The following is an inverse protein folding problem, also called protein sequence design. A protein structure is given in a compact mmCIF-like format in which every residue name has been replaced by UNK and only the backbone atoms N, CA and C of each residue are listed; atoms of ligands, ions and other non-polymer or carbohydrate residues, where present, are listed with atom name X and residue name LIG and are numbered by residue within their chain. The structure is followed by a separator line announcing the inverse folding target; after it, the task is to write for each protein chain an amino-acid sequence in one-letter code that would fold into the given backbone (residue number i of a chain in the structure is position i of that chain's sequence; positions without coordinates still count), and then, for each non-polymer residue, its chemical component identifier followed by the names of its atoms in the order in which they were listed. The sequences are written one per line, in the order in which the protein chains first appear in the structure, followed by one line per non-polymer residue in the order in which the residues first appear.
data_IF_613706464989
#
_entry.id   IF_613706464989
#
_cell.length_a   1.000
_cell.length_b   1.000
_cell.length_c   1.000
_cell.angle_alpha   90.00
_cell.angle_beta   90.00
_cell.angle_gamma   90.00
#
_symmetry.space_group_name_H-M   'P 1'
#
loop_
_entity.id
_entity.type
_entity.pdbx_description
1 polymer ?
#
# COMPACT_ATOMS: atom_id res chain seq x y z
N UNK A 1 31.68 12.01 -59.42
CA UNK A 1 32.04 12.31 -57.85
C UNK A 1 30.60 12.07 -56.98
N UNK A 2 30.53 11.30 -55.98
CA UNK A 2 29.70 11.12 -55.12
C UNK A 2 29.47 11.45 -53.88
N UNK A 3 29.09 12.67 -53.57
CA UNK A 3 28.56 13.48 -52.31
C UNK A 3 28.12 12.06 -51.25
N UNK A 4 28.65 11.84 -50.53
CA UNK A 4 28.32 10.99 -49.03
C UNK A 4 27.39 12.08 -48.17
N UNK A 5 26.77 12.28 -48.31
CA UNK A 5 25.89 12.89 -46.58
C UNK A 5 25.98 12.11 -45.51
N UNK A 6 26.48 12.98 -44.19
CA UNK A 6 26.57 12.59 -42.90
C UNK A 6 25.28 12.24 -42.36
N UNK A 7 24.31 10.82 -42.18
CA UNK A 7 23.33 10.84 -41.33
C UNK A 7 24.09 11.68 -39.92
N UNK A 8 23.38 12.47 -39.21
CA UNK A 8 23.47 13.05 -37.92
C UNK A 8 22.26 11.71 -37.34
N UNK A 9 22.54 10.66 -36.53
CA UNK A 9 21.46 10.21 -35.85
C UNK A 9 21.42 11.25 -34.60
N UNK A 10 20.72 12.25 -34.22
CA UNK A 10 20.46 12.62 -33.16
C UNK A 10 19.30 11.63 -32.35
N UNK A 11 20.38 11.12 -31.18
CA UNK A 11 19.97 10.23 -30.03
C UNK A 11 19.52 11.89 -28.76
N UNK A 12 17.98 11.26 -28.87
CA UNK A 12 17.21 12.54 -28.49
C UNK A 12 17.34 11.41 -26.56
N UNK A 13 18.40 11.88 -25.95
CA UNK A 13 18.12 11.21 -24.52
C UNK A 13 16.67 11.86 -24.14
N UNK A 14 15.94 10.89 -23.88
CA UNK A 14 14.89 11.33 -22.79
C UNK A 14 15.25 11.35 -21.72
N UNK A 15 15.78 12.42 -20.79
CA UNK A 15 16.14 12.52 -19.72
C UNK A 15 14.54 12.45 -18.68
N UNK A 16 14.37 11.04 -18.94
CA UNK A 16 13.10 10.95 -17.70
C UNK A 16 13.18 11.58 -16.27
N UNK A 17 12.89 12.52 -15.73
CA UNK A 17 12.93 12.88 -14.34
C UNK A 17 12.87 12.29 -13.32
N UNK A 18 14.16 11.62 -13.14
CA UNK A 18 13.76 10.81 -11.70
C UNK A 18 13.76 11.88 -11.09
N UNK A 19 12.58 11.26 -9.51
CA UNK A 19 12.45 12.24 -8.66
C UNK A 19 13.64 11.99 -8.03
N UNK A 20 14.23 13.32 -7.63
CA UNK A 20 15.67 13.37 -6.58
C UNK A 20 15.04 12.44 -5.00
N UNK A 21 15.20 11.44 -4.84
CA UNK A 21 14.62 11.18 -3.54
C UNK A 21 14.69 9.64 -3.44
N UNK A 22 14.61 8.36 -2.46
CA UNK A 22 13.57 7.54 -2.34
C UNK A 22 13.02 7.42 -3.18
N UNK A 23 12.10 6.52 -3.40
CA UNK A 23 11.28 5.82 -4.67
C UNK A 23 11.16 4.46 -4.18
N UNK A 24 9.63 4.34 -4.25
CA UNK A 24 8.78 3.10 -4.51
C UNK A 24 8.61 2.83 -5.60
N UNK A 25 9.10 1.67 -6.61
CA UNK A 25 8.61 1.42 -7.86
C UNK A 25 7.69 0.11 -7.73
N UNK A 26 6.08 0.44 -8.01
CA UNK A 26 5.41 -0.67 -7.81
C UNK A 26 5.30 -1.09 -8.81
N UNK A 27 5.31 -2.74 -9.41
CA UNK A 27 5.33 -3.44 -10.49
C UNK A 27 4.07 -4.29 -10.53
N UNK A 28 2.85 -3.75 -11.22
CA UNK A 28 1.73 -4.57 -10.19
C UNK A 28 1.55 -5.59 -12.09
N UNK A 29 0.78 -6.62 -11.84
CA UNK A 29 0.14 -7.61 -12.64
C UNK A 29 -1.17 -8.24 -12.29
N UNK A 30 -1.78 -7.65 -13.18
CA UNK A 30 -3.75 -8.33 -13.13
C UNK A 30 -3.75 -9.32 -14.21
N UNK A 31 -5.03 -9.94 -14.08
CA UNK A 31 -5.47 -10.71 -14.94
C UNK A 31 -6.34 -10.55 -16.41
N UNK A 32 -5.85 -11.53 -16.86
CA UNK A 32 -6.72 -10.29 -18.19
C UNK A 32 -8.25 -10.00 -18.35
N UNK A 33 -7.86 -8.93 -19.31
CA UNK A 33 -9.52 -8.36 -19.10
C UNK A 33 -9.70 -7.03 -18.41
N UNK A 34 -8.75 -6.66 -17.49
CA UNK A 34 -8.40 -5.38 -17.24
C UNK A 34 -7.98 -4.15 -18.07
N UNK A 35 -7.32 -4.45 -19.09
CA UNK A 35 -7.19 -3.35 -19.95
C UNK A 35 -7.98 -2.16 -20.10
N UNK A 36 -7.11 -1.04 -19.94
CA UNK A 36 -7.57 0.44 -19.67
C UNK A 36 -8.81 0.29 -18.84
N UNK A 37 -8.83 -0.10 -18.05
CA UNK A 37 -9.28 0.02 -16.44
C UNK A 37 -8.04 0.92 -15.65
N UNK A 38 -8.43 2.04 -14.59
CA UNK A 38 -7.37 2.36 -13.65
C UNK A 38 -6.96 1.63 -12.67
N UNK A 39 -5.96 1.43 -11.67
CA UNK A 39 -5.60 1.72 -10.77
C UNK A 39 -5.48 2.42 -9.83
N UNK A 40 -6.14 2.99 -9.15
CA UNK A 40 -5.54 3.59 -7.62
C UNK A 40 -4.54 3.85 -6.70
N UNK A 41 -3.92 4.43 -6.53
CA UNK A 41 -2.69 4.64 -5.18
C UNK A 41 -3.38 5.57 -4.03
N UNK A 42 -3.93 4.89 -2.81
CA UNK A 42 -4.58 5.49 -2.08
C UNK A 42 -4.28 5.69 -0.85
N UNK A 43 -3.09 6.77 -0.42
CA UNK A 43 -2.61 7.20 0.80
C UNK A 43 -3.52 6.73 2.17
N UNK A 44 -3.25 6.79 3.26
CA UNK A 44 -4.21 5.81 4.51
C UNK A 44 -3.38 6.88 5.43
N UNK A 45 -4.40 7.45 6.40
CA UNK A 45 -5.87 7.15 6.73
C UNK A 45 -7.03 7.50 6.02
N UNK A 46 -6.82 8.76 5.18
CA UNK A 46 -7.36 9.55 4.74
C UNK A 46 -7.57 10.27 3.36
N UNK A 47 -7.10 9.66 2.34
CA UNK A 47 -7.06 10.04 1.00
C UNK A 47 -7.37 11.06 0.58
N UNK A 48 -7.19 11.96 -0.06
CA UNK A 48 -8.37 13.33 -0.45
C UNK A 48 -7.79 13.02 -1.94
N UNK A 49 -8.05 14.15 -2.72
CA UNK A 49 -8.15 13.59 -4.23
C UNK A 49 -7.10 14.15 -5.02
N UNK A 50 -6.04 14.93 -4.43
CA UNK A 50 -5.17 15.67 -4.58
C UNK A 50 -3.89 14.95 -4.13
N UNK A 51 -3.73 13.78 -3.55
CA UNK A 51 -3.17 12.92 -3.03
C UNK A 51 -3.11 11.46 -3.70
N UNK A 52 -4.50 11.05 -4.06
CA UNK A 52 -4.78 10.25 -5.06
C UNK A 52 -3.88 9.76 -6.52
N UNK A 53 -2.40 9.20 -6.53
CA UNK A 53 -2.94 8.76 -8.01
C UNK A 53 -3.22 7.79 -8.66
N UNK A 54 -2.90 8.02 -10.04
CA UNK A 54 -3.93 6.65 -10.67
C UNK A 54 -2.52 6.50 -12.47
N UNK A 55 -2.57 4.71 -12.44
CA UNK A 55 -2.73 4.44 -13.47
C UNK A 55 -3.23 3.50 -14.28
N UNK A 56 -3.25 3.26 -15.59
CA UNK A 56 -4.20 2.52 -16.94
C UNK A 56 -3.22 0.92 -16.63
N UNK A 57 -4.04 0.38 -16.88
CA UNK A 57 -3.21 -1.46 -17.28
C UNK A 57 -3.45 -1.43 -18.40
N UNK A 58 -2.21 -2.05 -18.69
CA UNK A 58 -2.03 -2.42 -20.06
C UNK A 58 -1.11 -3.96 -20.43
N UNK A 59 -1.17 -4.24 -21.23
CA UNK A 59 -1.01 -5.78 -21.23
C UNK A 59 -1.18 -6.60 -20.02
N UNK A 60 -1.96 -6.15 -19.00
CA UNK A 60 -2.60 -7.27 -17.81
C UNK A 60 -1.20 -6.94 -16.88
N UNK A 61 -0.47 -5.28 -16.98
CA UNK A 61 0.18 -4.74 -16.24
C UNK A 61 0.08 -3.55 -15.44
N UNK A 62 0.54 -3.06 -14.67
CA UNK A 62 0.96 -1.46 -13.99
C UNK A 62 1.85 -1.02 -13.64
N UNK A 63 2.13 0.25 -13.44
CA UNK A 63 3.32 0.68 -12.67
C UNK A 63 2.92 2.19 -11.96
N UNK A 64 3.26 2.18 -10.57
CA UNK A 64 4.03 3.26 -10.71
C UNK A 64 5.39 3.93 -9.51
N UNK A 65 5.29 5.13 -9.70
CA UNK A 65 6.73 5.45 -9.17
C UNK A 65 6.19 6.41 -8.01
N UNK A 66 6.71 6.07 -6.96
CA UNK A 66 6.09 6.64 -5.39
C UNK A 66 7.02 7.27 -4.93
N UNK A 67 7.19 8.68 -4.65
CA UNK A 67 8.11 9.59 -3.37
C UNK A 67 8.30 8.27 -2.21
N UNK A 68 8.85 8.26 -1.74
CA UNK A 68 9.31 7.14 -0.39
C UNK A 68 9.93 7.56 0.63
N UNK A 69 10.22 9.13 0.75
CA UNK A 69 10.56 10.11 1.82
C UNK A 69 10.45 9.19 3.34
N UNK A 70 9.29 8.93 3.57
CA UNK A 70 9.01 8.21 4.94
C UNK A 70 7.85 6.79 4.40
N UNK A 71 8.15 5.93 5.91
CA UNK A 71 7.41 5.08 5.65
C UNK A 71 6.01 5.78 6.12
N UNK A 72 4.40 5.06 5.36
CA UNK A 72 3.41 4.89 5.23
C UNK A 72 2.60 3.77 4.54
N UNK A 73 1.26 3.87 4.69
CA UNK A 73 0.89 2.90 4.53
C UNK A 73 -0.63 3.54 3.19
N UNK A 74 -0.39 2.69 1.93
CA UNK A 74 -1.56 2.67 0.88
C UNK A 74 -2.63 1.77 0.56
N UNK A 75 -3.36 2.12 -0.15
CA UNK A 75 -4.29 1.11 -0.65
C UNK A 75 -3.90 1.26 -1.96
N UNK A 76 -3.90 -0.28 -2.91
CA UNK A 76 -4.43 -0.56 -4.31
C UNK A 76 -5.83 -0.48 -4.36
N UNK A 77 -6.39 0.04 -5.30
CA UNK A 77 -7.77 0.13 -5.69
C UNK A 77 -8.15 -0.05 -7.21
N UNK A 78 -8.80 -1.12 -7.61
CA UNK A 78 -9.42 -1.41 -9.19
C UNK A 78 -10.20 -0.21 -9.34
N UNK A 79 -10.56 0.28 -10.59
CA UNK A 79 -11.35 1.58 -10.65
C UNK A 79 -13.30 1.07 -10.75
N UNK A 80 -12.94 -0.75 -11.12
CA UNK A 80 -14.05 -1.45 -11.32
C UNK A 80 -14.35 -2.22 -10.77
N UNK A 81 -15.05 -2.70 -9.59
CA UNK A 81 -15.09 -4.18 -8.86
C UNK A 81 -15.74 -5.11 -9.96
N UNK A 82 -14.53 -6.19 -9.58
CA UNK A 82 -14.62 -7.56 -10.57
C UNK A 82 -14.64 -8.77 -9.55
N UNK A 83 -15.75 -9.62 -9.79
CA UNK A 83 -15.75 -10.62 -8.95
C UNK A 83 -14.46 -11.37 -8.62
N UNK A 84 -14.00 -12.22 -7.58
CA UNK A 84 -12.68 -12.59 -7.13
C UNK A 84 -11.60 -11.55 -7.41
N UNK A 85 -11.74 -10.47 -7.17
CA UNK A 85 -10.52 -9.45 -6.75
C UNK A 85 -10.83 -8.86 -5.57
N UNK A 86 -9.73 -8.60 -4.64
CA UNK A 86 -9.93 -7.62 -3.47
C UNK A 86 -10.07 -6.72 -3.84
N UNK A 87 -10.99 -5.97 -3.32
CA UNK A 87 -11.87 -4.35 -3.43
C UNK A 87 -10.25 -3.30 -3.40
N UNK A 88 -8.86 -3.63 -2.10
CA UNK A 88 -8.47 -2.75 -1.65
C UNK A 88 -7.05 -3.81 -1.54
N UNK A 89 -6.15 -3.87 -1.79
CA UNK A 89 -4.39 -4.29 -1.41
C UNK A 89 -3.54 -3.34 -0.30
N UNK A 90 -4.08 -3.40 0.69
CA UNK A 90 -2.88 -2.52 1.38
C UNK A 90 -1.83 -3.12 1.64
N UNK A 91 -0.99 -1.79 1.21
CA UNK A 91 0.77 -1.65 0.96
C UNK A 91 1.50 -1.12 1.97
N UNK A 92 2.86 -1.24 2.30
CA UNK A 92 3.60 -0.85 2.93
C UNK A 92 4.62 0.79 2.15
N UNK A 93 4.24 1.92 1.93
CA UNK A 93 5.14 2.47 1.27
C UNK A 93 7.05 3.00 1.85
N UNK A 94 7.72 2.02 1.27
CA UNK A 94 8.94 2.39 1.69
C UNK A 94 9.72 2.11 0.56
N UNK A 95 11.46 2.58 0.29
CA UNK A 95 12.19 2.65 -0.83
C UNK A 95 12.58 1.03 -1.36
N UNK A 96 12.22 0.80 -2.47
CA UNK A 96 12.55 -0.47 -3.42
C UNK A 96 11.39 -0.49 -4.55
N UNK A 97 11.69 -1.84 -4.79
CA UNK A 97 10.44 -2.16 -5.57
C UNK A 97 9.71 -3.71 -5.04
N UNK A 98 8.28 -3.17 -5.31
CA UNK A 98 7.11 -3.59 -5.06
C UNK A 98 6.32 -4.79 -6.27
N UNK A 99 7.03 -5.65 -6.40
CA UNK A 99 5.70 -6.62 -7.15
C UNK A 99 4.14 -7.09 -6.58
N UNK A 100 3.60 -6.77 -7.03
CA UNK A 100 2.46 -6.58 -7.25
C UNK A 100 1.92 -7.67 -7.64
N UNK A 101 0.64 -8.71 -6.92
CA UNK A 101 -0.12 -9.52 -8.02
C UNK A 101 -1.73 -8.99 -7.67
N UNK A 102 -2.79 -8.62 -8.42
CA UNK A 102 -4.07 -8.25 -8.07
C UNK A 102 -5.02 -9.56 -8.59
N UNK A 103 -5.47 -9.66 -7.53
CA UNK A 103 -6.79 -11.20 -7.92
C UNK A 103 -6.71 -11.87 -6.59
N UNK A 104 -7.55 -12.89 -7.02
CA UNK A 104 -7.91 -13.66 -5.34
C UNK A 104 -6.86 -15.21 -5.44
N UNK A 105 -6.10 -14.85 -4.31
CA UNK A 105 -5.32 -13.55 -3.43
C UNK A 105 -4.71 -12.46 -4.31
N UNK A 106 -4.78 -11.49 -3.48
CA UNK A 106 -3.81 -10.32 -4.06
C UNK A 106 -2.85 -10.38 -3.44
N UNK A 107 -1.37 -10.36 -3.77
CA UNK A 107 -0.37 -10.29 -3.02
C UNK A 107 0.75 -8.97 -2.97
N UNK A 108 1.52 -8.55 -2.63
CA UNK A 108 2.85 -7.90 -2.39
C UNK A 108 4.34 -7.96 -2.01
N UNK A 109 5.34 -8.06 -2.55
CA UNK A 109 6.55 -8.93 -2.45
C UNK A 109 7.45 -7.86 -2.77
N UNK A 110 8.67 -8.04 -2.07
CA UNK A 110 9.65 -7.38 -2.48
C UNK A 110 10.58 -6.18 -1.73
N UNK A 111 9.64 -5.97 -0.69
CA UNK A 111 10.73 -5.02 0.70
C UNK A 111 10.05 -5.28 1.62
N UNK A 112 10.78 -5.15 2.90
CA UNK A 112 10.75 -5.73 4.23
C UNK A 112 9.38 -5.56 4.88
N UNK A 113 8.74 -4.81 4.80
CA UNK A 113 7.15 -4.08 5.48
C UNK A 113 6.34 -4.63 4.60
N UNK A 114 6.83 -5.27 3.17
CA UNK A 114 5.18 -5.40 2.84
C UNK A 114 5.15 -7.27 2.72
N UNK A 115 6.69 -7.23 2.71
CA UNK A 115 6.52 -8.67 3.23
C UNK A 115 5.97 -9.35 4.64
N UNK A 116 6.43 -8.53 5.69
CA UNK A 116 5.10 -8.60 6.92
C UNK A 116 3.59 -8.10 6.80
N UNK A 117 3.71 -7.59 6.07
CA UNK A 117 2.50 -7.17 5.62
C UNK A 117 1.58 -8.54 5.19
N UNK A 118 2.16 -9.14 4.01
CA UNK A 118 1.91 -9.86 3.26
C UNK A 118 1.21 -11.40 4.21
N UNK A 119 2.79 -11.55 4.83
CA UNK A 119 2.47 -12.51 6.18
C UNK A 119 0.92 -12.46 6.96
N UNK A 120 1.38 -11.42 7.57
CA UNK A 120 -0.20 -10.92 8.40
C UNK A 120 -1.32 -11.16 7.04
N UNK A 121 -1.50 -10.65 6.53
CA UNK A 121 -2.90 -11.40 5.28
C UNK A 121 -3.49 -12.55 4.94
N UNK A 122 -2.35 -13.25 5.16
CA UNK A 122 -2.45 -15.01 4.68
C UNK A 122 -2.75 -15.04 5.86
N UNK A 123 -2.24 -15.16 7.30
CA UNK A 123 -2.59 -14.93 8.64
C UNK A 123 -4.23 -14.73 8.78
N UNK A 124 -4.49 -13.49 8.66
CA UNK A 124 -5.92 -13.11 8.67
C UNK A 124 -6.69 -14.44 7.45
N UNK A 125 -6.31 -15.38 6.43
CA UNK A 125 -6.82 -15.53 5.76
C UNK A 125 -7.06 -17.25 6.53
N UNK A 126 -6.85 -17.47 7.05
CA UNK A 126 -6.04 -18.87 7.53
C UNK A 126 -7.36 -19.21 8.83
N UNK A 127 -8.37 -18.14 8.98
CA UNK A 127 -9.65 -18.83 9.40
C UNK A 127 -9.53 -18.58 11.36
N UNK A 128 -8.41 -19.22 11.36
CA UNK A 128 -8.23 -18.73 13.27
C UNK A 128 -8.30 -17.65 13.95
N UNK A 129 -9.28 -16.89 14.22
CA UNK A 129 -9.65 -15.68 14.83
C UNK A 129 -8.10 -15.46 15.90
N UNK A 130 -7.98 -16.33 16.96
CA UNK A 130 -7.08 -15.90 17.60
C UNK A 130 -5.35 -15.73 17.30
N UNK A 131 -5.10 -16.15 15.78
CA UNK A 131 -3.91 -16.32 15.62
C UNK A 131 -4.00 -15.09 14.47
N UNK A 132 -5.01 -14.73 13.80
CA UNK A 132 -5.19 -13.36 13.69
C UNK A 132 -4.63 -12.45 14.64
N UNK A 133 -5.63 -12.59 15.58
CA UNK A 133 -5.19 -11.20 16.57
C UNK A 133 -4.10 -11.29 17.12
N UNK A 134 -3.31 -12.03 17.11
CA UNK A 134 -1.93 -12.17 17.70
C UNK A 134 -1.19 -11.71 16.69
N UNK A 135 -1.48 -12.08 15.42
CA UNK A 135 -0.33 -11.70 13.98
C UNK A 135 -0.50 -10.40 14.12
N UNK A 136 -1.62 -9.38 14.21
CA UNK A 136 -2.08 -8.27 14.58
C UNK A 136 -1.01 -7.97 15.16
N UNK A 137 -1.25 -7.82 16.69
CA UNK A 137 -0.24 -7.40 17.64
C UNK A 137 0.60 -7.19 17.38
N UNK A 138 1.20 -8.47 16.96
CA UNK A 138 3.33 -8.53 16.68
C UNK A 138 3.56 -7.82 15.48
N UNK A 139 2.48 -7.64 14.68
CA UNK A 139 2.91 -6.76 13.59
C UNK A 139 2.70 -5.34 13.72
N UNK A 140 2.19 -4.56 14.67
CA UNK A 140 1.73 -3.30 15.63
C UNK A 140 2.79 -3.24 15.95
N UNK A 141 3.32 -3.82 16.82
CA UNK A 141 4.67 -3.56 18.18
C UNK A 141 6.01 -3.78 17.12
N UNK A 142 6.13 -4.47 15.80
CA UNK A 142 6.70 -4.19 15.13
C UNK A 142 7.10 -3.40 14.26
N UNK A 143 6.07 -2.83 13.91
CA UNK A 143 6.21 -1.63 12.88
C UNK A 143 5.33 -0.49 13.48
N UNK A 144 6.07 -0.27 14.84
CA UNK A 144 4.95 0.66 15.79
C UNK A 144 4.96 2.00 14.94
N UNK A 145 5.18 2.63 13.77
CA UNK A 145 4.96 3.93 12.78
C UNK A 145 3.27 3.73 12.58
N UNK A 146 3.93 4.37 11.02
CA UNK A 146 2.40 4.25 10.23
C UNK A 146 1.93 2.97 10.00
N UNK A 147 2.52 1.98 9.86
CA UNK A 147 1.99 0.61 9.93
C UNK A 147 0.76 0.44 11.22
N UNK A 148 1.80 0.27 12.17
CA UNK A 148 0.90 -0.01 13.54
C UNK A 148 0.11 0.52 14.18
N UNK A 149 0.06 1.95 13.77
CA UNK A 149 -0.77 3.02 14.45
C UNK A 149 -2.37 3.02 12.95
N UNK A 150 -1.95 2.24 12.03
CA UNK A 150 -3.14 2.36 10.96
C UNK A 150 -3.72 0.90 11.35
N UNK A 151 -3.01 -0.29 11.81
CA UNK A 151 -3.91 -1.61 12.17
C UNK A 151 -4.34 -1.10 13.48
N UNK A 152 -3.67 -0.44 14.40
CA UNK A 152 -4.33 -0.20 15.51
C UNK A 152 -5.46 0.26 15.79
N UNK A 153 -5.78 1.70 14.56
CA UNK A 153 -6.89 2.25 14.38
C UNK A 153 -7.97 1.27 13.77
N UNK A 154 -7.89 0.46 13.04
CA UNK A 154 -8.54 -0.53 12.21
C UNK A 154 -9.01 -1.63 13.71
N UNK A 155 -7.97 -2.38 14.44
CA UNK A 155 -8.41 -3.38 15.01
C UNK A 155 -8.14 -3.30 16.78
N UNK A 156 -7.63 -2.02 16.94
CA UNK A 156 -7.31 -2.15 18.21
C UNK A 156 -8.83 -2.13 19.28
N UNK A 157 -9.62 -2.08 18.97
CA UNK A 157 -11.22 -2.54 20.05
C UNK A 157 -11.17 -4.10 19.76
N UNK A 158 -10.45 -4.70 19.22
CA UNK A 158 -10.20 -6.48 19.28
C UNK A 158 -9.46 -7.01 20.09
N UNK A 159 -8.08 -5.76 21.18
CA UNK A 159 -7.41 -6.61 21.96
C UNK A 159 -8.03 -6.30 23.24
N UNK A 160 -7.31 -7.21 23.86
CA UNK A 160 -7.66 -7.24 25.80
C UNK A 160 -7.63 -5.88 26.00
N UNK A 161 -7.70 -5.74 28.00
CA UNK A 161 -7.49 -4.06 28.30
C UNK A 161 -6.00 -4.13 28.47
N UNK A 162 -5.13 -5.32 28.76
CA UNK A 162 -3.72 -5.38 29.04
C UNK A 162 -3.10 -5.28 27.33
N UNK A 163 -2.97 -5.61 26.42
CA UNK A 163 -3.28 -5.37 25.35
C UNK A 163 -2.86 -3.95 24.96
N UNK A 164 -4.00 -3.39 25.12
CA UNK A 164 -4.53 -1.96 24.83
C UNK A 164 -3.55 -0.92 25.72
N UNK A 165 -3.57 -1.27 26.76
CA UNK A 165 -2.65 -0.66 27.39
C UNK A 165 -1.00 -1.26 27.42
N UNK A 166 -0.91 -1.48 26.84
CA UNK A 166 0.66 -1.88 26.09
C UNK A 166 0.83 -0.98 24.63
N UNK A 167 0.07 -1.36 24.34
CA UNK A 167 -0.51 -0.15 22.62
C UNK A 167 -0.29 1.31 23.10
N UNK A 168 -1.39 1.36 23.62
CA UNK A 168 -1.43 2.88 24.07
C UNK A 168 -0.18 3.46 24.82
N UNK A 169 1.02 2.86 25.58
CA UNK A 169 2.06 3.22 25.55
C UNK A 169 3.12 4.13 24.70
N UNK A 170 2.46 3.12 23.50
CA UNK A 170 3.08 3.46 21.70
C UNK A 170 2.38 4.80 21.65
N UNK A 171 1.52 5.64 22.23
CA UNK A 171 1.01 6.85 21.34
C UNK A 171 -0.29 6.34 20.92
N UNK A 172 -0.83 5.39 20.50
CA UNK A 172 -1.89 5.13 19.82
C UNK A 172 -3.16 5.38 20.66
N UNK A 173 -3.24 5.92 21.81
CA UNK A 173 -4.28 6.38 22.54
C UNK A 173 -4.96 7.42 21.91
N UNK A 174 -3.93 8.04 21.27
CA UNK A 174 -4.91 9.65 20.56
C UNK A 174 -5.06 9.16 19.15
N UNK A 175 -5.06 7.95 18.39
CA UNK A 175 -5.42 7.20 17.19
C UNK A 175 -7.07 6.88 16.99
N UNK A 176 -7.76 6.51 18.18
CA UNK A 176 -9.07 5.60 17.90
C UNK A 176 -9.68 6.95 19.45
N UNK A 177 -10.68 7.91 19.07
CA UNK A 177 -11.00 8.67 19.45
C UNK A 177 -12.36 8.06 20.62
N UNK A 178 -11.62 8.48 21.79
CA UNK A 178 -13.29 7.88 22.67
C UNK A 178 -14.31 8.01 22.29
N UNK A 179 -14.99 7.33 22.34
CA UNK A 179 -16.36 6.96 21.87
C UNK A 179 -17.32 7.57 23.15
N UNK A 180 -16.66 7.73 23.78
CA UNK A 180 -17.46 8.14 25.49
C UNK A 180 -17.82 9.51 25.63
N UNK A 181 -16.70 10.21 24.75
CA UNK A 181 -16.75 12.04 25.18
C UNK A 181 -17.67 12.37 23.95
N UNK A 182 -17.98 11.25 22.84
CA UNK A 182 -18.94 11.91 21.80
C UNK A 182 -20.97 12.19 22.85
N UNK A 183 -20.99 11.53 23.44
CA UNK A 183 -22.33 11.55 24.08
C UNK A 183 -22.12 12.44 25.23
N UNK A 184 -21.48 13.18 25.64
CA UNK A 184 -21.73 14.32 26.08
C UNK A 184 -21.57 15.89 26.08
N UNK A 185 -21.64 16.02 24.36
CA UNK A 185 -22.17 17.13 24.10
C UNK A 185 -23.41 17.18 23.42
N UNK A 186 -24.29 17.68 23.73
CA UNK A 186 -26.05 17.57 23.36
C UNK A 186 -25.67 18.80 22.08
#
# INVERSE_FOLDING_TARGET
MKKILPFIAVLLAVAACRPDGPTLEIRGHIGDGFDGQKIYFCPQPHPTADVVDSTVVKGGTFLFRIPADSLYVADLTLSRRAPGYAERLLIAVEPGVLDVTLGAPSSAHGTPTNEALQAWKERLQGGDPEDAKRGTFDLILRYPDAVGGYLYMLFGRLFDPAQRQQLDSLGYDKLIPDVRTRRQNP
#
